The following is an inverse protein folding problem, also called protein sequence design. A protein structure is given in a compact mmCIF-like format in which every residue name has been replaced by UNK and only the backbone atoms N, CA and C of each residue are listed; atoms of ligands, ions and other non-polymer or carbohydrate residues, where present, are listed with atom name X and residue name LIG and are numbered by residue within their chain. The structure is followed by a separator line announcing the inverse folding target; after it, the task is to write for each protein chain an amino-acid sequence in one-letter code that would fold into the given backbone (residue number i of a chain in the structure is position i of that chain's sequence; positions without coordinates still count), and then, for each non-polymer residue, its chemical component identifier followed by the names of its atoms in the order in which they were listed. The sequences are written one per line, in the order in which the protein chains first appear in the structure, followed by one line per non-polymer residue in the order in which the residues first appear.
data_IF_753826943555
#
_entry.id   IF_753826943555
#
_cell.length_a   1.000
_cell.length_b   1.000
_cell.length_c   1.000
_cell.angle_alpha   90.00
_cell.angle_beta   90.00
_cell.angle_gamma   90.00
#
_symmetry.space_group_name_H-M   'P 1'
#
loop_
_entity.id
_entity.type
_entity.pdbx_description
1 polymer ?
#
# COMPACT_ATOMS: atom_id res chain seq x y z
N UNK A 1 -23.87 3.92 2.92
CA UNK A 1 -21.87 4.88 3.09
C UNK A 1 -20.89 3.45 3.69
N UNK A 2 -21.28 2.63 4.56
CA UNK A 2 -20.63 1.78 5.07
C UNK A 2 -19.92 0.65 3.66
N UNK A 3 -20.64 0.72 2.83
CA UNK A 3 -19.72 -0.38 1.37
C UNK A 3 -18.81 0.48 0.64
N UNK A 4 -18.88 1.81 0.88
CA UNK A 4 -18.14 2.54 -0.19
C UNK A 4 -17.06 2.88 0.40
N UNK A 5 -16.89 3.15 1.64
CA UNK A 5 -15.70 3.17 2.54
C UNK A 5 -15.02 2.36 2.71
N UNK A 6 -15.35 0.98 2.54
CA UNK A 6 -14.72 -0.07 2.42
C UNK A 6 -13.86 -0.21 1.14
N UNK A 7 -14.67 0.06 0.36
CA UNK A 7 -14.14 -0.35 -1.46
C UNK A 7 -12.77 1.11 -1.22
N UNK A 8 -12.83 2.24 -0.96
CA UNK A 8 -12.10 3.29 -0.90
C UNK A 8 -11.25 2.53 -0.11
N UNK A 9 -10.91 1.96 0.45
CA UNK A 9 -9.58 1.29 1.96
C UNK A 9 -9.09 0.33 1.07
N UNK A 10 -10.08 -0.42 0.41
CA UNK A 10 -9.52 -1.11 -0.78
C UNK A 10 -8.83 -0.98 -1.75
N UNK A 11 -8.75 0.04 -2.50
CA UNK A 11 -8.32 0.93 -3.18
C UNK A 11 -7.50 1.61 -3.14
N UNK A 12 -7.31 2.15 -1.72
CA UNK A 12 -5.77 2.46 -1.43
C UNK A 12 -5.04 1.80 -0.98
N UNK A 13 -5.51 0.16 -0.42
CA UNK A 13 -4.30 -0.84 -0.30
C UNK A 13 -3.38 -1.29 -1.29
N UNK A 14 -4.30 -1.20 -2.37
CA UNK A 14 -3.84 -1.72 -3.37
C UNK A 14 -3.14 -0.47 -4.15
N UNK A 15 -3.15 0.66 -4.00
CA UNK A 15 -2.40 1.57 -4.95
C UNK A 15 -1.37 1.86 -3.81
N UNK A 16 -1.13 1.92 -2.40
CA UNK A 16 -0.03 1.73 -1.50
C UNK A 16 0.93 0.01 -2.38
N UNK A 17 0.61 -0.44 -2.10
CA UNK A 17 1.35 -2.12 -2.70
C UNK A 17 1.45 -1.63 -4.36
N UNK A 18 0.85 -1.48 -5.03
CA UNK A 18 1.36 -0.55 -6.25
C UNK A 18 2.42 0.34 -6.20
N UNK A 19 2.50 1.36 -5.58
CA UNK A 19 3.54 2.42 -5.28
C UNK A 19 4.70 1.44 -4.67
N UNK A 20 4.64 0.56 -4.03
CA UNK A 20 5.55 -0.18 -2.93
C UNK A 20 6.39 -0.76 -4.26
N UNK A 21 5.39 -1.50 -4.89
CA UNK A 21 6.01 -2.30 -5.73
C UNK A 21 7.05 -1.52 -7.02
N UNK A 22 6.81 -0.55 -7.33
CA UNK A 22 7.32 0.41 -8.46
C UNK A 22 8.31 1.04 -7.73
N UNK A 23 8.68 1.47 -6.45
CA UNK A 23 9.75 1.14 -6.04
C UNK A 23 11.10 0.37 -5.65
N UNK A 24 10.13 -0.70 -5.72
CA UNK A 24 11.30 -1.92 -5.72
C UNK A 24 11.72 -2.44 -6.46
N UNK A 25 11.10 -2.49 -7.61
CA UNK A 25 11.60 -2.04 -8.82
C UNK A 25 12.03 -1.20 -9.90
N UNK A 26 12.12 -0.44 -8.99
CA UNK A 26 13.18 1.08 -9.74
C UNK A 26 14.17 0.45 -10.28
N UNK A 27 14.57 0.77 -11.10
CA UNK A 27 15.60 0.08 -11.86
C UNK A 27 16.23 1.81 -11.70
N UNK A 28 16.89 2.90 -10.79
CA UNK A 28 18.23 3.38 -10.90
C UNK A 28 19.12 2.73 -11.62
N UNK A 29 19.59 2.02 -11.57
CA UNK A 29 20.99 1.76 -12.56
C UNK A 29 20.72 2.14 -13.69
N UNK A 30 19.42 2.65 -14.47
CA UNK A 30 19.38 3.10 -16.50
C UNK A 30 19.65 3.73 -16.40
N UNK A 31 19.49 5.24 -15.86
CA UNK A 31 19.47 6.41 -15.83
C UNK A 31 20.20 7.48 -15.24
N UNK A 32 21.03 6.76 -14.09
CA UNK A 32 21.76 8.07 -13.36
C UNK A 32 21.40 8.69 -12.67
N UNK A 33 19.77 8.30 -12.09
CA UNK A 33 18.94 9.10 -11.38
C UNK A 33 19.70 9.32 -9.66
N UNK A 34 19.29 10.41 -9.37
CA UNK A 34 19.61 10.46 -7.86
C UNK A 34 18.51 9.53 -6.80
N UNK A 35 17.74 9.70 -7.35
CA UNK A 35 16.56 9.23 -6.44
C UNK A 35 15.30 9.04 -7.11
N UNK A 36 14.31 8.84 -6.03
CA UNK A 36 13.00 9.64 -6.54
C UNK A 36 11.73 10.17 -5.62
N UNK A 37 11.52 10.84 -6.10
CA UNK A 37 10.33 11.72 -5.56
C UNK A 37 9.71 10.94 -5.35
N UNK A 38 8.98 10.87 -4.07
CA UNK A 38 7.09 9.53 -4.09
C UNK A 38 6.74 11.07 -3.02
N UNK A 39 5.38 11.38 -3.25
CA UNK A 39 4.39 12.72 -2.12
C UNK A 39 5.36 13.62 -2.00
N UNK A 40 4.57 14.41 -1.86
CA UNK A 40 5.06 15.67 -2.05
C UNK A 40 6.58 15.94 -1.39
N UNK A 41 6.74 14.93 0.19
CA UNK A 41 7.94 15.20 0.85
C UNK A 41 9.10 14.23 1.12
N UNK A 42 8.64 12.98 0.47
CA UNK A 42 9.63 11.81 0.71
C UNK A 42 10.57 11.45 -0.35
N UNK A 43 11.69 12.26 -0.45
CA UNK A 43 12.70 11.89 -1.08
C UNK A 43 13.38 10.19 -1.04
N UNK A 44 13.14 9.15 -2.24
CA UNK A 44 13.78 8.10 -1.20
C UNK A 44 15.56 8.19 -2.72
N UNK A 45 16.38 8.27 -1.85
CA UNK A 45 17.65 8.03 -2.45
C UNK A 45 17.89 6.65 -3.17
N UNK A 46 18.32 7.25 -4.45
CA UNK A 46 18.69 5.52 -5.48
C UNK A 46 19.18 4.20 -5.45
N UNK A 47 19.62 4.20 -4.39
CA UNK A 47 20.25 3.29 -3.73
C UNK A 47 19.46 1.69 -3.33
N UNK A 48 20.25 0.52 -3.75
CA UNK A 48 19.51 -0.83 -3.87
C UNK A 48 18.85 -0.88 -2.50
N UNK A 49 19.38 -0.61 -1.26
CA UNK A 49 19.05 -0.87 0.43
C UNK A 49 18.23 0.22 0.63
N UNK A 50 18.09 1.49 0.11
CA UNK A 50 16.82 2.20 0.42
C UNK A 50 15.79 1.89 -0.68
N UNK A 51 16.10 1.59 -1.67
CA UNK A 51 14.66 1.64 -2.98
C UNK A 51 14.05 0.03 -2.09
N UNK A 52 14.93 -1.07 -1.70
CA UNK A 52 14.24 -2.30 -1.00
C UNK A 52 13.68 -1.76 0.23
N UNK A 53 13.90 -1.56 1.29
CA UNK A 53 13.75 -1.00 2.77
C UNK A 53 12.07 -0.10 2.03
N UNK A 54 12.04 0.53 1.63
CA UNK A 54 10.94 1.70 1.22
C UNK A 54 10.12 0.91 0.67
N UNK A 55 10.35 0.02 -0.59
CA UNK A 55 9.33 -0.87 -1.64
C UNK A 55 8.76 -1.92 -0.56
N UNK A 56 9.47 -2.53 0.49
CA UNK A 56 9.07 -3.61 1.35
C UNK A 56 8.17 -2.71 2.05
N UNK A 57 8.42 -1.74 2.51
CA UNK A 57 7.99 -1.04 3.95
C UNK A 57 5.96 -1.26 3.35
N UNK A 58 6.53 0.14 2.30
CA UNK A 58 4.90 0.14 1.22
C UNK A 58 4.21 -0.76 1.17
N UNK A 59 4.90 -1.88 0.63
CA UNK A 59 4.05 -3.16 0.74
C UNK A 59 3.74 -3.68 1.76
N UNK A 60 4.00 -3.81 2.55
CA UNK A 60 3.59 -4.12 3.86
C UNK A 60 2.81 -3.12 4.32
N UNK A 61 2.50 -2.10 4.46
CA UNK A 61 1.60 -1.53 5.03
C UNK A 61 0.41 -1.21 3.72
N UNK A 62 0.49 -1.47 2.63
CA UNK A 62 -0.62 -1.43 1.84
C UNK A 62 -0.98 -2.97 2.37
N UNK A 63 -0.70 -4.18 2.12
CA UNK A 63 -1.61 -5.42 2.42
C UNK A 63 -1.75 -5.55 4.14
N UNK A 64 -1.44 -4.64 4.57
CA UNK A 64 -1.97 -4.36 6.41
C UNK A 64 -3.57 -3.68 6.13
N UNK A 65 -3.52 -2.56 5.38
CA UNK A 65 -4.81 -2.29 5.09
C UNK A 65 -5.42 -2.65 4.07
N UNK A 66 -5.01 -3.21 3.02
CA UNK A 66 -5.93 -4.49 2.49
C UNK A 66 -6.58 -5.48 3.04
N UNK A 67 -5.64 -5.74 4.11
CA UNK A 67 -6.24 -6.85 5.02
C UNK A 67 -7.26 -6.75 6.34
N UNK A 68 -6.71 -5.51 6.78
CA UNK A 68 -8.21 -4.80 7.28
C UNK A 68 -8.97 -4.04 7.02
N UNK A 69 -9.61 -3.92 5.50
CA UNK A 69 -10.45 -3.71 4.79
C UNK A 69 -11.53 -4.87 5.04
N UNK A 70 -10.58 -5.95 4.39
CA UNK A 70 -11.25 -7.49 4.49
C UNK A 70 -11.91 -7.87 6.29
N UNK A 71 -11.24 -7.81 6.79
CA UNK A 71 -11.34 -8.52 8.25
C UNK A 71 -12.51 -7.38 8.59
N UNK A 72 -12.54 -6.17 8.72
CA UNK A 72 -13.91 -5.24 8.98
C UNK A 72 -15.16 -5.88 8.35
N UNK A 73 -14.98 -6.12 6.87
CA UNK A 73 -15.86 -6.55 6.10
C UNK A 73 -16.51 -7.99 6.99
N UNK A 74 -15.76 -9.04 7.08
CA UNK A 74 -16.00 -10.01 7.44
C UNK A 74 -17.02 -9.87 9.12
N UNK A 75 -16.28 -9.20 9.79
CA UNK A 75 -16.54 -8.83 11.16
C UNK A 75 -18.05 -8.25 11.13
N UNK A 76 -18.34 -7.28 10.16
CA UNK A 76 -19.73 -6.68 9.94
C UNK A 76 -20.88 -7.47 9.34
N UNK A 77 -20.16 -8.59 8.58
CA UNK A 77 -21.35 -10.00 7.94
C UNK A 77 -21.50 -10.72 9.38
N UNK A 78 -20.73 -11.24 10.40
CA UNK A 78 -21.12 -11.68 11.52
C UNK A 78 -21.90 -10.89 12.12
N UNK A 79 -22.20 -10.08 12.80
CA UNK A 79 -22.91 -9.07 13.78
C UNK A 79 -24.16 -9.06 13.09
N UNK A 80 -24.65 -9.25 11.96
CA UNK A 80 -26.19 -9.07 11.10
C UNK A 80 -26.61 -10.02 11.13
N UNK A 81 -25.65 -11.94 11.67
CA UNK A 81 -26.29 -12.68 11.29
C UNK A 81 -26.76 -13.31 12.58
N UNK A 82 -26.39 -12.65 13.85
CA UNK A 82 -26.48 -12.61 15.46
C UNK A 82 -27.80 -12.36 15.54
N UNK A 83 -28.68 -11.11 15.07
CA UNK A 83 -29.80 -10.46 15.40
C UNK A 83 -30.99 -11.09 14.65
N UNK A 84 -30.64 -11.97 13.88
CA UNK A 84 -31.92 -12.55 13.11
C UNK A 84 -32.51 -13.54 13.93
#
# INVERSE_FOLDING_TARGET
MKIFSRIILLIIGLYVIYQGYTIYTFSARSNGSMGIRKFIWLFIPATDYHLHTYGIAFIVIGVIITITSVALYRMSLKGKKTVQ
#
